data_IF_375565862096
#
_entry.id   IF_375565862096
#
_cell.length_a   1.000
_cell.length_b   1.000
_cell.length_c   1.000
_cell.angle_alpha   90.00
_cell.angle_beta   90.00
_cell.angle_gamma   90.00
#
_symmetry.space_group_name_H-M   'P 1'
#
loop_
_entity.id
_entity.type
_entity.pdbx_description
1 polymer ?
#
# COMPACT_ATOMS: atom_id res chain seq x y z
N UNK A 1 6.80 14.89 -64.58
CA UNK A 1 5.65 15.28 -63.53
C UNK A 1 6.15 14.99 -62.15
N UNK A 2 7.00 15.62 -61.36
CA UNK A 2 7.62 15.13 -60.24
C UNK A 2 6.67 14.80 -59.14
N UNK A 3 6.53 13.91 -58.42
CA UNK A 3 6.12 12.93 -57.60
C UNK A 3 7.05 13.10 -56.54
N UNK A 4 6.57 14.25 -55.07
CA UNK A 4 7.10 14.48 -54.05
C UNK A 4 6.99 13.12 -53.01
N UNK A 5 8.29 12.86 -52.26
CA UNK A 5 8.66 11.83 -51.57
C UNK A 5 7.82 12.00 -49.83
N UNK A 6 7.38 12.80 -49.58
CA UNK A 6 6.46 13.11 -48.42
C UNK A 6 5.25 12.44 -47.77
N UNK A 7 4.58 11.80 -49.05
CA UNK A 7 2.98 11.34 -49.06
C UNK A 7 2.81 10.29 -48.10
N UNK A 8 4.45 9.12 -48.25
CA UNK A 8 4.18 7.69 -47.99
C UNK A 8 4.68 7.66 -46.50
N UNK A 9 4.67 8.93 -45.84
CA UNK A 9 4.75 9.15 -44.20
C UNK A 9 3.42 9.34 -43.57
N UNK A 10 2.70 9.00 -43.83
CA UNK A 10 1.60 9.13 -43.26
C UNK A 10 0.56 8.21 -42.88
N UNK A 11 0.87 6.87 -43.52
CA UNK A 11 0.00 5.59 -43.78
C UNK A 11 -0.16 4.97 -42.87
N UNK A 12 0.88 4.79 -42.23
CA UNK A 12 1.46 3.51 -40.88
C UNK A 12 1.36 4.51 -39.39
N UNK A 13 1.00 5.47 -39.03
CA UNK A 13 0.96 6.18 -37.95
C UNK A 13 -0.41 6.33 -38.01
N UNK A 14 -1.34 5.66 -38.71
CA UNK A 14 -2.75 5.55 -38.13
C UNK A 14 -3.72 4.35 -38.20
N UNK A 15 -2.63 3.37 -37.49
CA UNK A 15 -2.75 2.28 -37.04
C UNK A 15 -2.29 1.83 -35.92
N UNK A 16 -1.86 2.86 -34.75
CA UNK A 16 -2.01 2.07 -33.52
C UNK A 16 -2.51 3.44 -32.48
N UNK A 17 -4.03 4.46 -33.44
CA UNK A 17 -5.19 5.17 -32.18
C UNK A 17 -5.50 4.31 -31.38
N UNK A 18 -5.64 3.14 -31.40
CA UNK A 18 -6.62 2.64 -30.48
C UNK A 18 -6.12 1.14 -30.10
N UNK A 19 -4.86 1.60 -29.31
CA UNK A 19 -4.65 0.84 -27.87
C UNK A 19 -5.46 1.39 -26.77
N UNK A 20 -6.25 0.16 -26.27
CA UNK A 20 -7.19 0.34 -25.50
C UNK A 20 -7.07 1.28 -24.10
N UNK A 21 -7.42 2.59 -24.41
CA UNK A 21 -7.65 3.32 -23.08
C UNK A 21 -8.19 2.74 -22.12
N UNK A 22 -8.88 1.78 -22.12
CA UNK A 22 -9.83 1.13 -20.52
C UNK A 22 -8.49 0.97 -19.65
N UNK A 23 -7.54 0.43 -20.02
CA UNK A 23 -6.63 -0.20 -18.34
C UNK A 23 -5.92 1.10 -17.96
N UNK A 24 -5.58 2.12 -18.28
CA UNK A 24 -5.16 3.50 -17.53
C UNK A 24 -5.82 4.26 -16.94
N UNK A 25 -7.07 3.83 -15.76
CA UNK A 25 -7.89 4.61 -14.95
C UNK A 25 -8.59 3.92 -13.59
N UNK A 26 -7.66 2.94 -13.80
CA UNK A 26 -7.63 2.32 -11.79
C UNK A 26 -7.14 3.31 -11.00
N UNK A 27 -7.53 4.93 -10.65
CA UNK A 27 -6.94 5.10 -9.83
C UNK A 27 -7.79 4.19 -8.27
N UNK A 28 -6.68 3.47 -7.61
CA UNK A 28 -7.38 2.45 -6.69
C UNK A 28 -7.80 3.60 -5.36
N UNK A 29 -8.45 4.64 -5.76
CA UNK A 29 -9.61 5.70 -4.15
C UNK A 29 -10.40 3.92 -4.18
N UNK A 30 -10.70 3.76 -3.04
CA UNK A 30 -11.23 2.70 -2.13
C UNK A 30 -12.26 3.15 -2.82
N UNK A 31 -13.19 2.24 -3.87
CA UNK A 31 -14.74 2.69 -3.95
C UNK A 31 -15.25 1.72 -2.60
N UNK A 32 -16.34 2.44 -2.10
CA UNK A 32 -16.62 1.92 -0.41
C UNK A 32 -17.23 0.50 -0.77
N UNK A 33 -17.03 -0.39 -1.77
CA UNK A 33 -17.91 -1.58 -2.66
C UNK A 33 -16.93 -2.12 -1.85
N UNK A 34 -17.63 -2.67 -0.54
CA UNK A 34 -16.73 -4.05 -0.18
C UNK A 34 -15.84 -3.85 0.82
N UNK A 35 -15.93 -3.48 1.90
CA UNK A 35 -14.63 -3.28 2.71
C UNK A 35 -14.16 -4.53 3.61
N UNK A 36 -12.37 -5.01 3.72
CA UNK A 36 -12.17 -5.95 4.04
C UNK A 36 -12.11 -5.87 5.48
N UNK A 37 -12.50 -6.50 6.48
CA UNK A 37 -11.81 -6.69 8.09
C UNK A 37 -11.33 -7.26 8.54
N UNK A 38 -10.33 -6.62 9.84
CA UNK A 38 -9.19 -7.27 10.41
C UNK A 38 -10.12 -8.67 11.18
N UNK A 39 -9.08 -9.26 11.83
CA UNK A 39 -9.19 -10.01 12.58
C UNK A 39 -9.76 -9.68 14.10
N UNK A 40 -9.37 -8.73 14.35
CA UNK A 40 -9.93 -8.09 15.65
C UNK A 40 -10.56 -6.83 15.22
N UNK A 41 -11.66 -7.44 14.24
CA UNK A 41 -12.59 -6.63 13.75
C UNK A 41 -14.24 -5.97 14.59
N UNK A 42 -14.41 -7.51 15.26
CA UNK A 42 -15.88 -7.33 15.73
C UNK A 42 -14.96 -7.16 17.15
N UNK A 43 -14.18 -7.35 18.28
CA UNK A 43 -13.10 -6.71 19.04
C UNK A 43 -13.27 -5.25 19.36
N UNK A 44 -13.05 -4.47 18.08
CA UNK A 44 -12.99 -2.75 17.80
C UNK A 44 -14.70 -2.59 17.84
N UNK A 45 -15.35 -2.67 16.97
CA UNK A 45 -17.01 -2.80 16.96
C UNK A 45 -17.28 -3.05 18.76
N UNK A 46 -17.46 -3.96 19.55
CA UNK A 46 -17.78 -4.24 20.34
C UNK A 46 -17.09 -3.47 21.63
N UNK A 47 -16.05 -2.79 21.34
CA UNK A 47 -15.66 -1.72 22.40
C UNK A 47 -15.74 -0.35 21.90
N UNK A 48 -17.03 0.35 20.98
CA UNK A 48 -17.29 1.07 20.98
C UNK A 48 -16.37 1.94 19.64
N UNK A 49 -15.97 1.42 18.72
CA UNK A 49 -14.87 2.02 17.65
C UNK A 49 -15.44 2.59 16.50
N UNK A 50 -15.02 3.73 16.04
CA UNK A 50 -15.64 4.72 14.83
C UNK A 50 -14.64 3.66 13.68
N UNK A 51 -15.48 3.40 13.41
CA UNK A 51 -15.05 2.76 11.58
C UNK A 51 -14.91 3.03 10.82
N UNK A 52 -14.05 3.58 9.79
CA UNK A 52 -13.90 4.25 8.63
C UNK A 52 -13.26 3.36 7.73
N UNK A 53 -13.61 3.52 6.36
CA UNK A 53 -12.51 3.36 5.07
C UNK A 53 -11.68 3.98 5.56
N UNK A 54 -10.28 2.65 4.92
CA UNK A 54 -8.74 3.08 5.20
C UNK A 54 -8.07 2.13 4.54
N UNK A 55 -7.30 2.59 3.09
CA UNK A 55 -6.62 1.55 2.47
C UNK A 55 -7.32 0.33 1.87
N UNK A 56 -9.01 0.52 1.75
CA UNK A 56 -9.37 -0.86 1.17
C UNK A 56 -9.96 -1.92 2.92
N UNK A 57 -9.92 -1.40 3.54
CA UNK A 57 -10.21 -1.85 5.37
C UNK A 57 -11.08 -1.22 5.54
N UNK A 58 -11.89 -1.96 6.54
CA UNK A 58 -12.31 -0.99 8.00
C UNK A 58 -11.64 -0.95 8.93
N UNK A 59 -11.00 -0.06 9.02
CA UNK A 59 -9.81 0.46 10.48
C UNK A 59 -10.75 1.22 11.58
N UNK A 60 -10.40 0.76 12.85
CA UNK A 60 -10.59 1.46 13.71
C UNK A 60 -9.68 2.98 13.79
N UNK A 61 -10.92 4.36 13.64
CA UNK A 61 -10.14 5.67 13.75
C UNK A 61 -10.10 6.53 15.64
N UNK A 62 -10.66 6.14 16.03
CA UNK A 62 -11.08 6.52 17.48
C UNK A 62 -11.81 5.55 18.33
N UNK A 63 -11.46 5.23 19.56
CA UNK A 63 -12.61 4.85 20.77
C UNK A 63 -13.94 5.61 21.76
N UNK A 64 -14.02 5.58 22.85
CA UNK A 64 -15.10 6.54 22.98
C UNK A 64 -14.24 7.69 23.62
N UNK A 65 -12.88 7.88 23.79
CA UNK A 65 -11.83 8.65 24.21
C UNK A 65 -11.77 9.52 22.95
N UNK A 66 -11.08 11.09 22.76
CA UNK A 66 -10.64 11.69 22.09
C UNK A 66 -9.38 11.17 21.47
N UNK A 67 -9.01 11.50 20.49
CA UNK A 67 -8.04 11.27 19.56
C UNK A 67 -6.60 11.85 20.38
N UNK A 68 -7.14 13.61 20.92
CA UNK A 68 -6.25 13.66 22.01
C UNK A 68 -5.29 12.82 23.05
N UNK A 69 -6.22 12.96 23.86
CA UNK A 69 -6.64 11.73 24.91
C UNK A 69 -5.59 10.28 24.45
N UNK A 70 -5.97 9.72 23.35
CA UNK A 70 -5.41 8.51 23.25
C UNK A 70 -3.86 8.78 22.83
N UNK A 71 -3.24 9.54 22.09
CA UNK A 71 -2.15 10.36 21.74
C UNK A 71 -1.49 10.75 23.16
N UNK A 72 -1.92 11.33 23.98
CA UNK A 72 -1.34 11.65 25.35
C UNK A 72 -1.11 10.47 26.14
N UNK A 73 -2.26 9.30 26.21
CA UNK A 73 -1.47 8.42 26.41
C UNK A 73 -0.67 7.49 26.58
N UNK A 74 -0.65 7.12 24.78
CA UNK A 74 0.82 6.50 24.27
C UNK A 74 1.84 7.41 24.38
N UNK A 75 1.93 8.53 24.63
CA UNK A 75 3.25 8.98 25.17
C UNK A 75 3.54 8.50 26.74
N UNK A 76 2.47 8.67 27.38
CA UNK A 76 2.71 8.36 29.08
C UNK A 76 2.47 7.41 29.47
N UNK A 77 1.51 6.87 29.03
CA UNK A 77 1.86 5.24 29.67
C UNK A 77 2.20 4.57 28.23
N UNK A 78 1.66 4.00 27.31
CA UNK A 78 1.54 3.05 26.00
C UNK A 78 0.11 2.85 25.40
N UNK A 79 0.24 2.63 24.32
CA UNK A 79 -0.64 2.34 23.28
C UNK A 79 -0.35 0.96 22.43
N UNK A 80 -1.91 -0.16 22.10
CA UNK A 80 -1.98 -1.06 21.43
C UNK A 80 -2.69 -0.52 20.26
N UNK A 81 -2.30 -0.53 19.05
CA UNK A 81 -2.56 -0.38 17.23
C UNK A 81 -2.64 -1.35 16.58
N UNK A 82 -3.75 -1.80 16.15
CA UNK A 82 -4.27 -2.83 14.74
C UNK A 82 -3.61 -2.44 13.59
N UNK A 83 -2.54 -3.10 13.54
CA UNK A 83 -1.59 -2.80 12.34
C UNK A 83 -1.86 -3.99 11.15
N UNK A 84 -2.85 -5.03 11.38
CA UNK A 84 -2.95 -6.17 10.89
C UNK A 84 -3.10 -5.81 9.36
N UNK A 85 -4.15 -4.92 9.10
CA UNK A 85 -3.74 -4.97 7.18
C UNK A 85 -2.70 -4.54 6.99
N UNK A 86 -1.50 -4.21 7.60
CA UNK A 86 -0.42 -3.97 6.56
C UNK A 86 0.32 -5.44 6.27
N UNK A 87 0.69 -5.46 4.83
CA UNK A 87 1.48 -6.43 4.77
C UNK A 87 2.94 -6.42 5.30
N UNK A 88 3.22 -7.62 5.78
CA UNK A 88 4.85 -8.10 6.53
C UNK A 88 4.77 -9.16 5.28
N UNK A 89 5.59 -9.16 4.85
CA UNK A 89 6.53 -9.88 4.08
C UNK A 89 8.26 -10.40 4.42
N UNK A 90 8.22 -11.72 4.49
CA UNK A 90 9.52 -12.39 4.33
C UNK A 90 9.97 -12.97 3.28
N UNK A 91 11.71 -12.65 3.13
CA UNK A 91 11.93 -12.79 1.87
C UNK A 91 13.46 -13.88 2.45
N UNK A 92 13.72 -14.67 1.91
CA UNK A 92 14.26 -15.79 2.02
C UNK A 92 14.88 -16.24 0.78
N UNK A 93 16.48 -16.90 0.62
CA UNK A 93 17.58 -17.39 -0.52
C UNK A 93 18.50 -16.79 -0.45
N UNK A 94 19.63 -16.79 -0.99
CA UNK A 94 20.71 -16.00 -1.87
C UNK A 94 20.67 -15.23 -1.88
N UNK A 95 21.78 -13.97 -1.81
CA UNK A 95 21.22 -12.34 -2.47
C UNK A 95 20.24 -11.86 -2.20
N UNK A 96 19.05 -12.17 -0.93
CA UNK A 96 17.96 -10.94 -0.40
C UNK A 96 18.40 -9.94 -0.17
N UNK A 97 19.74 -9.67 0.55
CA UNK A 97 20.01 -8.07 0.50
C UNK A 97 20.07 -7.65 -0.89
N UNK A 98 21.25 -7.93 -1.70
CA UNK A 98 21.35 -7.44 -2.79
C UNK A 98 20.12 -7.26 -3.92
N UNK A 99 19.04 -8.02 -3.53
CA UNK A 99 17.84 -8.16 -4.17
C UNK A 99 17.33 -6.56 -3.56
N UNK A 100 16.78 -6.38 -2.15
CA UNK A 100 16.21 -5.58 -1.74
C UNK A 100 17.01 -4.32 -1.86
N UNK A 101 18.13 -4.05 -2.22
CA UNK A 101 19.13 -2.82 -2.23
C UNK A 101 18.62 -2.48 -3.31
N UNK A 102 17.84 -2.86 -4.40
CA UNK A 102 17.91 -2.66 -5.62
C UNK A 102 16.61 -2.01 -5.66
N UNK A 103 15.37 -2.40 -4.78
CA UNK A 103 14.29 -1.45 -4.25
C UNK A 103 14.09 -0.55 -3.11
N UNK A 104 15.39 -0.69 -2.41
CA UNK A 104 15.27 0.33 -1.59
C UNK A 104 16.30 1.04 -1.31
N UNK A 105 15.95 2.80 -0.39
CA UNK A 105 17.43 3.30 -0.75
C UNK A 105 18.16 3.10 0.50
N UNK A 106 18.34 2.03 1.20
CA UNK A 106 18.85 1.64 2.53
C UNK A 106 19.90 0.71 1.98
N UNK A 107 21.10 0.79 3.19
CA UNK A 107 22.09 -0.26 3.14
C UNK A 107 21.76 -1.00 3.87
N UNK A 108 21.37 -2.31 3.26
CA UNK A 108 20.90 -3.63 4.27
C UNK A 108 21.49 -5.07 4.68
N UNK A 109 22.47 -4.30 4.43
CA UNK A 109 23.82 -5.29 4.45
C UNK A 109 24.74 -4.53 6.03
N UNK A 110 24.55 -3.06 6.04
CA UNK A 110 24.86 -3.04 7.52
C UNK A 110 23.83 -2.57 8.92
N UNK A 111 22.95 -3.03 8.44
CA UNK A 111 21.77 -3.32 9.55
C UNK A 111 22.00 -4.42 10.73
N UNK A 112 22.07 -4.13 12.13
CA UNK A 112 22.36 -5.43 13.23
C UNK A 112 21.05 -6.27 12.53
N UNK A 113 21.87 -7.67 12.83
CA UNK A 113 21.31 -8.96 12.95
C UNK A 113 19.85 -8.54 13.63
N UNK A 114 19.57 -8.00 14.89
CA UNK A 114 18.92 -7.80 15.83
C UNK A 114 17.49 -7.40 15.16
N UNK A 115 18.11 -6.36 14.17
CA UNK A 115 16.95 -5.44 13.70
C UNK A 115 15.86 -6.33 12.58
N UNK A 116 16.51 -7.43 12.47
CA UNK A 116 15.90 -7.98 10.80
C UNK A 116 14.54 -8.79 11.52
N UNK A 117 14.87 -9.29 12.81
CA UNK A 117 13.70 -10.50 13.64
C UNK A 117 12.88 -9.34 14.34
N UNK A 118 11.76 -8.82 13.60
CA UNK A 118 10.75 -7.80 13.91
C UNK A 118 9.63 -8.82 12.65
N UNK A 119 9.25 -10.40 12.97
CA UNK A 119 8.40 -11.27 12.53
C UNK A 119 7.73 -12.05 13.88
N UNK A 120 6.61 -12.35 13.78
CA UNK A 120 6.36 -13.04 14.64
C UNK A 120 6.33 -14.41 14.61
N UNK A 121 6.89 -14.92 15.75
CA UNK A 121 7.48 -16.58 15.91
C UNK A 121 6.19 -17.19 16.61
#
# INVERSE_FOLDING_TARGET
MRGSPWHLGQSVTRCLAQANKKAAARWFFALEVGLKRTVLYDFHVANGAKMVPFAGWSMPIRYKDSIMNSTVNCRQNGGLFDVSQMCGLSLTGNGCVLFLEKLVIADVADLPLEQEHCLYK
#
